data_IF_616520312946
#
_entry.id   IF_616520312946
#
_cell.length_a   1.000
_cell.length_b   1.000
_cell.length_c   1.000
_cell.angle_alpha   90.00
_cell.angle_beta   90.00
_cell.angle_gamma   90.00
#
_symmetry.space_group_name_H-M   'P 1'
#
loop_
_entity.id
_entity.type
_entity.pdbx_description
1 polymer ?
#
# COMPACT_ATOMS: atom_id res chain seq x y z
N UNK A 1 19.92 11.62 -0.54
CA UNK A 1 18.80 11.96 0.37
C UNK A 1 18.43 10.25 0.93
N UNK A 2 17.25 10.73 1.35
CA UNK A 2 16.91 9.47 2.10
C UNK A 2 15.07 9.68 1.75
N UNK A 3 14.73 8.23 1.24
CA UNK A 3 13.50 7.56 1.06
C UNK A 3 12.78 8.46 2.31
N UNK A 4 11.45 8.68 1.35
CA UNK A 4 10.30 9.49 2.20
C UNK A 4 9.70 8.30 3.08
N UNK A 5 9.01 8.64 4.12
CA UNK A 5 8.60 7.65 4.72
C UNK A 5 7.21 8.25 5.32
N UNK A 6 6.06 7.21 5.20
CA UNK A 6 4.92 7.65 5.70
C UNK A 6 3.94 6.89 6.32
N UNK A 7 3.30 7.08 6.87
CA UNK A 7 2.64 6.72 7.85
C UNK A 7 0.97 6.05 7.77
N UNK A 8 0.13 5.33 8.61
CA UNK A 8 -1.43 5.30 8.44
C UNK A 8 -1.47 4.18 9.98
N UNK A 9 -2.68 4.98 10.65
CA UNK A 9 -2.95 4.62 11.68
C UNK A 9 -4.46 3.88 11.70
N UNK A 10 -4.14 2.55 12.38
CA UNK A 10 -5.38 1.58 12.10
C UNK A 10 -6.37 1.78 12.68
N UNK A 11 -7.73 1.33 12.27
CA UNK A 11 -8.97 0.91 13.56
C UNK A 11 -8.98 -0.17 12.61
N UNK A 12 -9.08 -1.47 13.50
CA UNK A 12 -9.74 -2.42 13.33
C UNK A 12 -11.24 -2.89 14.32
N UNK A 13 -12.45 -2.57 13.39
CA UNK A 13 -13.57 -2.57 13.72
C UNK A 13 -13.52 -1.02 14.84
N UNK A 14 -13.85 -0.46 15.86
CA UNK A 14 -13.48 0.40 16.31
C UNK A 14 -12.04 0.19 17.72
N UNK A 15 -11.68 -0.49 17.53
CA UNK A 15 -10.32 -0.44 18.10
C UNK A 15 -9.59 0.12 17.01
N UNK A 16 -8.18 0.84 17.62
CA UNK A 16 -6.83 1.58 17.50
C UNK A 16 -6.06 0.58 17.40
N UNK A 17 -5.76 -0.32 16.41
CA UNK A 17 -5.01 -0.95 16.03
C UNK A 17 -3.08 -0.69 16.33
N UNK A 18 -3.12 0.57 16.22
CA UNK A 18 -1.54 1.04 16.05
C UNK A 18 -1.02 1.68 14.69
N UNK A 19 0.01 1.95 14.46
CA UNK A 19 0.77 2.99 13.45
C UNK A 19 1.63 1.91 12.52
N UNK A 20 1.39 2.02 11.10
CA UNK A 20 2.74 1.53 10.10
C UNK A 20 3.24 2.55 9.56
N UNK A 21 4.32 2.65 9.59
CA UNK A 21 5.59 3.09 9.30
C UNK A 21 6.08 2.86 7.70
N UNK A 22 5.78 3.27 6.71
CA UNK A 22 6.73 2.71 5.94
C UNK A 22 7.61 3.95 4.84
N UNK A 23 8.56 2.96 4.23
CA UNK A 23 9.32 3.60 3.30
C UNK A 23 8.78 3.51 2.20
N UNK A 24 9.22 4.79 1.63
CA UNK A 24 8.79 4.71 -0.14
C UNK A 24 10.35 4.51 -0.97
N UNK A 25 10.29 4.14 -1.69
CA UNK A 25 11.58 3.52 -2.77
C UNK A 25 11.50 4.73 -3.40
N UNK A 26 12.19 5.88 -3.60
CA UNK A 26 11.75 6.59 -4.49
C UNK A 26 12.89 6.25 -5.32
N UNK A 27 14.43 6.37 -4.56
CA UNK A 27 14.99 6.28 -5.57
C UNK A 27 15.27 5.21 -6.52
N UNK A 28 14.69 3.99 -6.27
CA UNK A 28 14.23 2.73 -7.47
C UNK A 28 12.87 3.09 -8.24
N UNK A 29 12.03 3.79 -7.57
CA UNK A 29 10.60 4.12 -8.51
C UNK A 29 10.19 5.66 -7.47
N UNK A 30 10.41 5.95 -8.50
CA UNK A 30 10.35 7.82 -7.92
C UNK A 30 9.20 8.25 -8.44
N UNK A 31 8.85 7.82 -9.26
CA UNK A 31 7.26 7.76 -10.12
C UNK A 31 6.03 7.31 -9.29
N UNK A 32 6.36 6.28 -9.23
CA UNK A 32 5.57 5.35 -8.56
C UNK A 32 5.33 5.84 -6.51
N UNK A 33 6.60 6.15 -6.35
CA UNK A 33 6.70 6.47 -4.77
C UNK A 33 6.04 7.66 -4.91
N UNK A 34 6.05 8.52 -5.47
CA UNK A 34 5.77 9.82 -5.48
C UNK A 34 3.98 10.32 -5.85
N UNK A 35 3.34 8.93 -6.68
CA UNK A 35 2.14 8.78 -6.53
C UNK A 35 1.49 8.46 -5.64
N UNK A 36 2.44 7.52 -4.66
CA UNK A 36 1.76 7.16 -3.18
C UNK A 36 1.80 8.47 -2.46
N UNK A 37 3.03 8.90 -2.18
CA UNK A 37 3.25 9.97 -1.37
C UNK A 37 2.42 11.11 -1.35
N UNK A 38 2.05 11.91 -2.46
CA UNK A 38 0.95 12.90 -3.13
C UNK A 38 -0.11 12.43 -2.88
N UNK A 39 -1.09 11.31 -3.15
CA UNK A 39 -2.21 10.97 -2.56
C UNK A 39 -2.29 11.09 -0.76
N UNK A 40 -1.47 10.54 -0.10
CA UNK A 40 -1.67 10.95 1.12
C UNK A 40 -1.61 12.30 1.50
N UNK A 41 -0.92 12.93 0.56
CA UNK A 41 -0.58 14.70 1.10
C UNK A 41 -2.16 15.04 0.41
N UNK A 42 -2.91 15.29 -0.23
CA UNK A 42 -4.14 15.81 -0.68
C UNK A 42 -5.29 15.21 0.45
N UNK A 43 -5.02 14.37 1.59
CA UNK A 43 -6.23 14.29 2.08
C UNK A 43 -7.28 13.72 1.87
N UNK A 44 -7.07 12.86 0.55
CA UNK A 44 -7.91 12.06 -0.13
C UNK A 44 -7.87 11.14 0.70
N UNK A 45 -8.93 10.92 1.78
CA UNK A 45 -8.95 9.43 2.76
C UNK A 45 -9.97 8.75 2.40
N UNK A 46 -10.99 9.23 1.80
CA UNK A 46 -12.03 7.76 1.02
C UNK A 46 -11.24 6.69 0.54
N UNK A 47 -10.21 6.87 -0.42
CA UNK A 47 -9.08 5.94 -1.37
C UNK A 47 -9.11 5.18 -0.22
N UNK A 48 -8.17 5.55 0.71
CA UNK A 48 -7.26 4.66 1.72
C UNK A 48 -8.21 3.97 2.68
N UNK A 49 -9.30 4.51 3.17
CA UNK A 49 -10.13 3.73 4.19
C UNK A 49 -11.01 2.76 3.50
N UNK A 50 -11.18 2.76 2.57
CA UNK A 50 -12.10 1.90 1.95
C UNK A 50 -11.47 0.62 1.38
N UNK A 51 -10.48 0.83 0.64
CA UNK A 51 -10.13 0.00 0.00
C UNK A 51 -8.27 -0.84 -0.30
N UNK A 52 -7.79 -0.03 0.40
CA UNK A 52 -6.46 0.15 0.26
C UNK A 52 -5.69 -1.07 0.98
N UNK A 53 -5.72 -1.71 2.16
CA UNK A 53 -5.60 -2.55 2.34
C UNK A 53 -5.91 -4.17 3.12
N UNK A 54 -5.92 -4.54 1.33
CA UNK A 54 -6.64 -5.98 1.26
C UNK A 54 -5.09 -6.79 0.76
N UNK A 55 -4.95 -7.37 1.99
CA UNK A 55 -4.22 -8.17 1.21
C UNK A 55 -3.88 -9.05 -0.31
N UNK A 56 -5.56 -9.18 -0.39
CA UNK A 56 -5.95 -9.82 -1.77
C UNK A 56 -7.02 -9.23 -1.81
N UNK A 57 -7.01 -8.44 -3.03
CA UNK A 57 -8.15 -7.82 -3.94
C UNK A 57 -9.25 -7.82 -3.18
N UNK A 58 -9.05 -6.43 -2.63
CA UNK A 58 -10.93 -6.13 -2.48
C UNK A 58 -11.29 -5.82 -3.90
N UNK A 59 -12.60 -5.13 -4.02
CA UNK A 59 -13.54 -5.74 -5.21
C UNK A 59 -12.30 -5.15 -6.40
N UNK A 60 -11.37 -4.50 -6.53
CA UNK A 60 -10.53 -4.22 -7.79
C UNK A 60 -11.24 -3.11 -8.25
N UNK A 61 -12.29 -1.96 -7.84
CA UNK A 61 -12.35 -1.02 -8.36
C UNK A 61 -11.74 0.28 -7.78
N UNK A 62 -11.74 1.70 -8.52
CA UNK A 62 -11.69 2.67 -8.31
C UNK A 62 -10.18 3.13 -8.17
N UNK A 63 -9.95 4.40 -7.40
CA UNK A 63 -8.60 4.60 -7.62
C UNK A 63 -7.96 5.36 -8.64
N UNK A 64 -7.67 6.63 -8.57
CA UNK A 64 -7.05 7.06 -10.00
C UNK A 64 -5.89 7.76 -9.21
N UNK A 65 -4.33 7.36 -10.03
CA UNK A 65 -3.16 7.79 -10.06
C UNK A 65 -3.49 9.45 -10.11
N UNK A 66 -2.36 10.14 -9.39
CA UNK A 66 -1.81 11.53 -9.84
C UNK A 66 -1.45 11.97 -10.97
N UNK A 67 -1.50 10.83 -11.66
CA UNK A 67 -0.82 10.97 -13.43
C UNK A 67 -2.23 10.81 -14.23
N UNK A 68 -3.47 10.36 -13.75
CA UNK A 68 -4.56 10.15 -14.22
C UNK A 68 -4.88 9.19 -14.15
N UNK A 69 -6.18 8.78 -14.61
CA UNK A 69 -6.80 6.76 -14.27
C UNK A 69 -5.92 6.43 -14.23
N UNK A 70 -4.72 5.95 -15.11
CA UNK A 70 -3.73 4.81 -15.20
C UNK A 70 -2.44 5.27 -15.48
N UNK A 71 -1.58 4.72 -14.96
CA UNK A 71 0.03 4.82 -15.10
C UNK A 71 0.84 4.01 -15.78
N UNK A 72 1.53 3.71 -16.57
CA UNK A 72 2.48 2.85 -16.99
C UNK A 72 3.49 2.32 -15.90
N UNK A 73 3.87 0.75 -15.87
CA UNK A 73 5.28 -0.20 -14.73
C UNK A 73 6.11 0.58 -15.02
N UNK A 74 6.54 1.45 -13.68
CA UNK A 74 7.84 1.91 -13.84
C UNK A 74 8.95 1.02 -14.32
N UNK A 75 9.39 0.19 -13.32
CA UNK A 75 10.25 -0.92 -13.71
C UNK A 75 10.20 -2.03 -12.85
N UNK A 76 10.75 -2.99 -12.72
CA UNK A 76 10.33 -4.16 -11.78
C UNK A 76 12.07 -4.49 -10.76
N UNK A 77 12.64 -3.66 -11.03
CA UNK A 77 14.07 -3.73 -10.22
C UNK A 77 13.87 -4.95 -8.97
N UNK A 78 12.88 -4.31 -8.15
CA UNK A 78 12.64 -4.87 -6.66
C UNK A 78 11.39 -5.93 -6.98
N UNK A 79 12.20 -7.09 -6.27
CA UNK A 79 11.13 -7.92 -5.81
C UNK A 79 10.57 -8.21 -4.59
N UNK A 80 9.22 -9.11 -4.75
CA UNK A 80 8.27 -9.57 -3.38
C UNK A 80 9.36 -10.63 -2.92
N UNK A 81 10.18 -10.17 -1.76
CA UNK A 81 11.03 -10.51 -1.40
C UNK A 81 10.34 -11.48 -0.01
N UNK A 82 9.61 -11.18 0.96
CA UNK A 82 9.42 -11.55 2.08
C UNK A 82 8.02 -10.18 2.72
N UNK A 83 7.34 -10.79 3.84
CA UNK A 83 6.64 -9.65 4.74
C UNK A 83 6.94 -8.13 4.69
N UNK A 84 6.03 -7.62 4.30
CA UNK A 84 6.26 -6.39 4.54
C UNK A 84 6.37 -5.24 3.05
N UNK A 85 6.59 -6.28 2.01
CA UNK A 85 6.78 -5.69 0.92
C UNK A 85 5.39 -4.52 0.40
N UNK A 86 5.53 -3.65 -0.38
CA UNK A 86 4.46 -2.84 -0.95
C UNK A 86 4.44 -2.78 -2.47
N UNK A 87 3.68 -3.15 -2.88
CA UNK A 87 3.50 -3.15 -4.47
C UNK A 87 2.36 -2.84 -4.99
N UNK A 88 2.06 -2.56 -5.87
CA UNK A 88 0.87 -1.89 -7.00
C UNK A 88 0.11 -2.54 -7.16
N UNK A 89 -1.33 -3.28 -6.77
CA UNK A 89 -2.37 -3.40 -7.79
C UNK A 89 -2.47 -3.39 -9.23
N UNK A 90 -2.78 -3.94 -10.05
CA UNK A 90 -3.20 -3.63 -11.50
C UNK A 90 -3.99 -4.67 -11.90
N UNK A 91 -4.47 -4.71 -13.12
CA UNK A 91 -5.53 -5.08 -14.24
C UNK A 91 -4.58 -5.96 -15.36
N UNK A 92 -3.77 -6.10 -15.00
CA UNK A 92 -2.74 -6.09 -16.27
C UNK A 92 -1.16 -5.00 -16.32
N UNK A 93 -0.44 -5.03 -17.58
CA UNK A 93 0.39 -4.06 -17.75
C UNK A 93 -0.21 -2.98 -18.21
N UNK A 94 0.87 -2.21 -16.94
CA UNK A 94 0.81 -0.71 -17.39
C UNK A 94 -0.50 -0.08 -16.98
N UNK A 95 -1.38 -0.65 -15.58
CA UNK A 95 -2.79 -0.43 -14.92
C UNK A 95 -2.80 0.18 -13.78
N UNK A 96 -1.49 0.70 -13.43
CA UNK A 96 -1.05 1.72 -11.79
C UNK A 96 -2.43 2.33 -11.59
N UNK A 97 -2.91 2.42 -10.61
CA UNK A 97 -3.48 3.58 -10.19
C UNK A 97 -3.16 3.59 -9.05
N UNK A 98 -4.04 4.13 -7.99
CA UNK A 98 -3.93 4.08 -6.72
C UNK A 98 -4.00 3.01 -5.53
N UNK A 99 -4.86 2.05 -5.93
CA UNK A 99 -4.35 0.24 -5.09
C UNK A 99 -3.19 -0.16 -5.20
N UNK A 100 -2.71 -0.49 -4.08
CA UNK A 100 -1.75 -1.35 -3.52
C UNK A 100 -2.17 -2.36 -2.37
N UNK A 101 -1.10 -3.10 -2.52
CA UNK A 101 -0.80 -3.86 -1.63
C UNK A 101 0.12 -4.41 -0.40
N UNK A 102 0.18 -4.76 0.57
CA UNK A 102 1.07 -5.16 1.82
C UNK A 102 1.19 -6.94 1.38
N UNK A 103 2.61 -7.24 1.18
CA UNK A 103 2.55 -8.65 1.14
C UNK A 103 3.05 -9.07 2.36
N UNK A 104 2.18 -10.05 3.23
CA UNK A 104 2.46 -11.02 4.58
C UNK A 104 3.41 -12.24 4.36
N UNK A 105 3.88 -12.62 3.24
CA UNK A 105 4.53 -13.72 2.48
C UNK A 105 5.32 -13.06 1.26
N UNK A 106 6.78 -14.12 1.60
CA UNK A 106 7.31 -13.64 -0.03
C UNK A 106 6.20 -13.84 -1.04
N UNK A 107 5.88 -13.95 -1.74
CA UNK A 107 5.02 -13.78 -3.27
C UNK A 107 5.88 -13.49 -4.40
N UNK A 108 6.89 -14.57 -4.61
CA UNK A 108 7.42 -14.48 -5.82
C UNK A 108 7.04 -14.51 -7.23
N UNK A 109 5.83 -14.90 -6.95
CA UNK A 109 5.23 -14.98 -8.09
C UNK A 109 4.78 -14.02 -9.14
N UNK A 110 4.59 -12.51 -8.14
CA UNK A 110 4.23 -11.51 -8.86
C UNK A 110 5.75 -10.55 -9.01
N UNK A 111 6.82 -11.21 -8.92
CA UNK A 111 8.05 -10.44 -9.35
C UNK A 111 7.78 -10.40 -11.52
N UNK A 112 8.15 -8.92 -11.84
CA UNK A 112 7.97 -8.79 -13.05
C UNK A 112 6.50 -8.32 -13.32
N UNK A 113 5.65 -8.51 -12.67
CA UNK A 113 3.85 -7.91 -12.44
C UNK A 113 3.32 -7.41 -11.94
N UNK A 114 4.35 -7.22 -11.17
CA UNK A 114 3.26 -5.97 -9.87
C UNK A 114 4.76 -4.73 -9.79
N UNK A 115 4.32 -3.70 -9.30
CA UNK A 115 5.83 -2.74 -9.41
C UNK A 115 5.77 -2.67 -7.88
N UNK A 116 7.05 -3.37 -7.43
CA UNK A 116 6.83 -3.27 -6.03
C UNK A 116 7.47 -1.59 -5.39
N UNK A 117 7.04 -0.77 -4.62
CA UNK A 117 7.63 0.65 -4.33
C UNK A 117 7.85 0.80 -3.22
N UNK A 118 7.83 0.46 -1.91
CA UNK A 118 8.39 0.29 -0.70
C UNK A 118 7.96 -0.76 0.51
N UNK A 119 8.03 -0.83 1.61
CA UNK A 119 8.07 -1.27 2.61
C UNK A 119 7.68 -1.07 4.28
N UNK A 120 7.42 -2.00 5.08
CA UNK A 120 7.07 -1.03 6.14
C UNK A 120 8.37 -1.60 6.74
N UNK A 121 8.29 -0.35 7.62
CA UNK A 121 9.99 -0.57 8.17
C UNK A 121 9.83 -0.85 10.01
N UNK A 122 8.11 -0.36 10.10
CA UNK A 122 7.57 0.15 12.09
C UNK A 122 6.42 -0.42 11.91
N UNK A 123 5.84 -1.51 12.66
CA UNK A 123 4.65 -1.55 13.08
C UNK A 123 3.71 -2.46 12.28
N UNK A 124 4.74 -3.56 11.60
CA UNK A 124 4.49 -4.89 11.38
C UNK A 124 3.53 -5.47 11.94
N UNK A 125 3.65 -5.57 13.32
CA UNK A 125 2.36 -6.23 14.27
C UNK A 125 0.86 -6.02 13.86
N UNK A 126 0.65 -4.44 13.46
CA UNK A 126 -0.52 -3.94 12.81
C UNK A 126 -1.00 -4.78 11.69
N UNK A 127 -0.09 -5.06 10.58
CA UNK A 127 -0.31 -5.77 9.72
C UNK A 127 -1.04 -6.85 9.52
N UNK A 128 -0.52 -7.83 10.55
CA UNK A 128 -0.50 -9.28 11.49
C UNK A 128 -1.97 -9.34 11.90
N UNK A 129 -2.22 -8.12 12.30
CA UNK A 129 -3.76 -8.11 13.05
C UNK A 129 -4.84 -7.80 11.68
N UNK A 130 -4.39 -6.90 11.08
CA UNK A 130 -5.25 -6.71 9.57
C UNK A 130 -5.27 -8.10 8.99
N UNK A 131 -4.19 -8.83 9.19
CA UNK A 131 -4.64 -10.30 8.17
C UNK A 131 -5.21 -11.23 8.67
N UNK A 132 -5.78 -11.02 10.06
CA UNK A 132 -6.18 -12.16 11.25
C UNK A 132 -7.67 -11.63 10.88
N UNK A 133 -8.00 -10.71 10.69
CA UNK A 133 -9.47 -10.26 10.30
C UNK A 133 -10.14 -10.49 8.44
N UNK A 134 -9.23 -11.12 7.99
CA UNK A 134 -9.47 -11.24 6.53
C UNK A 134 -9.59 -12.64 6.10
N UNK A 135 -10.03 -12.71 4.97
CA UNK A 135 -10.16 -14.03 4.45
C UNK A 135 -10.11 -14.60 3.23
N UNK A 136 -10.20 -15.67 2.26
CA UNK A 136 -9.50 -16.24 1.39
C UNK A 136 -10.91 -15.18 0.48
N UNK A 137 -11.37 -14.79 0.44
CA UNK A 137 -12.69 -14.16 -0.41
C UNK A 137 -12.34 -12.84 -0.47
N UNK A 138 -11.52 -12.02 0.10
CA UNK A 138 -11.38 -11.20 0.52
C UNK A 138 -12.07 -9.85 1.40
N UNK A 139 -13.38 -10.68 2.06
CA UNK A 139 -13.81 -9.78 2.69
C UNK A 139 -13.38 -9.90 4.30
N UNK A 140 -13.80 -8.71 4.59
CA UNK A 140 -12.69 -9.06 6.35
C UNK A 140 -14.06 -9.13 7.50
N UNK A 141 -13.26 -9.62 8.64
CA UNK A 141 -14.39 -10.09 9.73
C UNK A 141 -14.79 -9.09 10.53
N UNK A 142 -13.99 -7.65 10.32
CA UNK A 142 -14.45 -6.58 10.98
C UNK A 142 -13.78 -5.14 9.81
N UNK A 143 -14.36 -4.49 10.02
CA UNK A 143 -13.50 -3.22 9.14
C UNK A 143 -12.38 -2.56 9.27
N UNK A 144 -11.71 -2.70 8.07
CA UNK A 144 -10.33 -2.52 8.79
C UNK A 144 -10.29 -0.44 7.98
N UNK A 145 -9.65 0.84 8.88
CA UNK A 145 -9.97 2.24 8.33
C UNK A 145 -8.32 2.11 8.87
N UNK A 146 -8.18 2.86 7.29
CA UNK A 146 -7.04 3.71 7.61
C UNK A 146 -7.52 5.25 8.42
N UNK A 147 -7.48 5.75 9.84
CA UNK A 147 -7.92 6.32 10.65
C UNK A 147 -7.39 7.99 9.88
N UNK A 148 -5.83 7.85 9.87
CA UNK A 148 -5.05 9.16 9.79
C UNK A 148 -4.07 8.40 8.80
N UNK A 149 -3.20 9.47 8.17
CA UNK A 149 -2.15 9.04 7.48
C UNK A 149 -1.83 10.30 7.14
N UNK A 150 -0.43 10.15 6.67
CA UNK A 150 0.69 11.41 6.10
C UNK A 150 2.15 11.21 5.98
N UNK A 151 2.85 11.89 5.57
CA UNK A 151 4.43 11.90 5.89
C UNK A 151 5.30 12.00 6.90
N UNK A 152 5.93 11.39 7.23
CA UNK A 152 6.88 11.84 8.58
C UNK A 152 7.71 12.40 7.94
N UNK A 153 8.12 13.68 8.61
CA UNK A 153 9.16 14.65 8.66
C UNK A 153 10.49 14.51 9.52
N UNK A 154 11.88 14.10 9.31
CA UNK A 154 12.35 13.80 9.72
C UNK A 154 13.46 14.47 9.61
N UNK A 155 13.38 15.33 10.68
CA UNK A 155 15.18 16.82 10.91
C UNK A 155 16.20 16.14 11.13
#
# INVERSE_FOLDING_TARGET
>A
MSNPKVFFDILIGKMKAGRIVMELFADATPKTAENFRALLHRGERDWKCRETITLQGGNGTGGESIYGAKFADENFKLKHTGPGVLSMANSGPNTNGSQFFICTEKTSWLDGKHVVFGKVVDGYGVVQEMEKVGSNSGTTKETVIVEDCGQIIEN
#
